data_IF_312350625319
#
_entry.id   IF_312350625319
#
_cell.length_a   1.000
_cell.length_b   1.000
_cell.length_c   1.000
_cell.angle_alpha   90.00
_cell.angle_beta   90.00
_cell.angle_gamma   90.00
#
_symmetry.space_group_name_H-M   'P 1'
#
loop_
_entity.id
_entity.type
_entity.pdbx_description
1 polymer ?
#
# COMPACT_ATOMS: atom_id res chain seq x y z
N UNK A 1 80.93 -4.18 -2.32
CA UNK A 1 81.14 -3.88 -0.74
C UNK A 1 79.85 -2.55 -1.11
N UNK A 2 79.00 -2.48 -0.17
CA UNK A 2 77.65 -1.87 0.26
C UNK A 2 77.83 -0.50 -0.67
N UNK A 3 76.63 0.44 0.23
CA UNK A 3 75.46 0.19 0.96
C UNK A 3 74.32 0.95 -0.03
N UNK A 4 73.05 0.09 0.38
CA UNK A 4 71.36 0.46 0.00
C UNK A 4 71.21 2.32 0.38
N UNK A 5 69.86 2.89 -0.19
CA UNK A 5 68.87 3.47 0.42
C UNK A 5 68.84 5.09 -0.09
N UNK A 6 68.27 5.59 -0.51
CA UNK A 6 66.55 5.58 0.02
C UNK A 6 65.91 7.01 -1.43
N UNK A 7 64.93 6.45 -1.49
CA UNK A 7 63.71 7.54 -2.03
C UNK A 7 63.78 8.08 -3.35
N UNK A 8 62.78 7.28 -4.10
CA UNK A 8 61.46 7.34 -4.28
C UNK A 8 60.57 8.69 -4.65
N UNK A 9 59.52 8.58 -5.65
CA UNK A 9 58.44 9.11 -6.06
C UNK A 9 57.95 10.58 -6.62
N UNK A 10 57.55 11.25 -8.01
CA UNK A 10 56.07 11.62 -7.89
C UNK A 10 56.26 11.62 -9.63
N UNK A 11 55.04 10.54 -9.86
CA UNK A 11 54.68 10.59 -10.85
C UNK A 11 53.17 11.61 -10.20
N UNK A 12 53.12 12.66 -10.78
CA UNK A 12 52.04 13.46 -11.16
C UNK A 12 50.89 12.52 -12.38
N UNK A 13 50.03 11.78 -12.66
CA UNK A 13 49.32 11.30 -13.20
C UNK A 13 47.73 11.85 -13.04
N UNK A 14 47.89 12.80 -13.87
CA UNK A 14 46.56 13.40 -14.22
C UNK A 14 45.03 12.46 -14.23
N UNK A 15 44.43 12.33 -12.98
CA UNK A 15 43.48 11.59 -13.53
C UNK A 15 41.89 12.26 -13.14
N UNK A 16 41.37 13.00 -13.94
CA UNK A 16 40.19 13.85 -14.51
C UNK A 16 38.98 12.34 -14.18
N UNK A 17 39.02 12.85 -12.42
CA UNK A 17 37.84 12.16 -11.59
C UNK A 17 36.24 12.08 -12.11
N UNK A 18 35.60 12.17 -12.97
CA UNK A 18 34.28 12.22 -13.39
C UNK A 18 33.45 11.90 -12.15
N UNK A 19 33.39 12.66 -11.36
CA UNK A 19 32.62 12.62 -9.94
C UNK A 19 31.05 12.42 -10.70
N UNK A 20 30.47 10.54 -10.70
CA UNK A 20 29.48 10.63 -10.55
C UNK A 20 28.52 10.91 -9.74
N UNK A 21 28.00 12.07 -9.59
CA UNK A 21 27.05 12.51 -8.29
C UNK A 21 26.14 11.29 -8.95
N UNK A 22 25.81 10.47 -8.01
CA UNK A 22 24.70 9.69 -7.78
C UNK A 22 23.64 10.41 -7.47
N UNK A 23 22.52 10.27 -8.01
CA UNK A 23 21.13 11.37 -8.04
C UNK A 23 20.43 10.04 -7.41
N UNK A 24 20.67 10.40 -5.56
CA UNK A 24 20.04 9.82 -4.72
C UNK A 24 18.83 10.26 -5.18
N UNK A 25 17.65 10.09 -5.81
CA UNK A 25 16.95 10.31 -5.93
C UNK A 25 15.84 10.06 -4.98
N UNK A 26 15.40 11.21 -4.22
CA UNK A 26 14.48 11.03 -3.11
C UNK A 26 13.19 10.88 -3.63
N UNK A 27 13.39 9.16 -3.98
CA UNK A 27 12.27 7.94 -4.19
C UNK A 27 12.02 7.72 -2.79
N UNK A 28 10.96 7.44 -1.88
CA UNK A 28 10.78 6.91 -0.73
C UNK A 28 10.97 5.42 -0.82
N UNK A 29 11.41 4.95 -0.49
CA UNK A 29 11.94 3.14 0.39
C UNK A 29 10.88 2.10 0.58
N UNK A 30 9.20 2.94 0.00
CA UNK A 30 8.45 2.37 0.12
C UNK A 30 8.44 0.87 -0.69
N UNK A 31 7.63 0.03 -0.46
CA UNK A 31 7.60 -1.75 -0.59
C UNK A 31 8.69 -2.53 -0.85
N UNK A 32 10.03 -1.46 -0.63
CA UNK A 32 11.10 -2.40 -0.70
C UNK A 32 11.75 -3.56 0.32
N UNK A 33 10.55 -3.84 0.50
CA UNK A 33 10.56 -5.58 1.36
C UNK A 33 10.28 -6.62 0.47
N UNK A 34 10.56 -7.80 1.35
CA UNK A 34 9.82 -9.17 0.30
C UNK A 34 8.23 -9.02 1.36
N UNK A 35 7.51 -9.38 -0.27
CA UNK A 35 6.03 -9.48 0.00
C UNK A 35 5.72 -10.87 0.43
N UNK A 36 5.00 -10.81 1.49
CA UNK A 36 4.62 -12.58 1.44
C UNK A 36 3.53 -13.02 0.46
N UNK A 37 3.72 -13.95 -0.44
CA UNK A 37 2.74 -14.59 -1.03
C UNK A 37 2.66 -14.04 -2.67
N UNK A 38 3.90 -13.69 -2.72
CA UNK A 38 4.22 -12.34 -4.12
C UNK A 38 4.89 -13.36 -5.18
N UNK A 39 4.87 -13.19 -6.29
CA UNK A 39 3.90 -12.83 -7.22
C UNK A 39 2.40 -13.74 -6.91
N UNK A 40 1.40 -13.25 -6.59
CA UNK A 40 0.25 -14.21 -6.64
C UNK A 40 -0.10 -14.50 -7.99
N UNK A 41 -1.09 -15.92 -7.69
CA UNK A 41 -1.66 -16.32 -8.83
C UNK A 41 -2.59 -15.77 -9.43
N UNK A 42 -3.35 -16.77 -10.16
CA UNK A 42 -4.67 -16.42 -10.65
C UNK A 42 -6.19 -16.09 -9.87
N UNK A 43 -5.56 -15.98 -8.70
CA UNK A 43 -6.96 -16.18 -8.11
C UNK A 43 -7.76 -14.62 -8.50
N UNK A 44 -8.62 -14.25 -7.56
CA UNK A 44 -8.79 -12.80 -7.88
C UNK A 44 -8.41 -11.85 -6.86
N UNK A 45 -8.62 -10.55 -7.55
CA UNK A 45 -8.31 -8.83 -6.35
C UNK A 45 -9.64 -9.04 -5.42
N UNK A 46 -9.64 -8.96 -3.87
CA UNK A 46 -10.59 -8.60 -3.28
C UNK A 46 -10.19 -7.33 -2.30
N UNK A 47 -11.27 -6.12 -2.89
CA UNK A 47 -11.26 -5.22 -1.92
C UNK A 47 -11.70 -5.70 -0.83
N UNK A 48 -11.70 -5.46 0.40
CA UNK A 48 -11.66 -5.65 1.90
C UNK A 48 -11.90 -4.62 2.44
N UNK A 49 -13.35 -3.82 3.35
CA UNK A 49 -12.75 -2.59 3.91
C UNK A 49 -14.18 -2.06 4.49
N UNK A 50 -14.32 -0.89 4.48
CA UNK A 50 -14.95 -0.10 5.18
C UNK A 50 -15.79 0.72 4.17
N UNK A 51 -16.62 1.87 4.61
CA UNK A 51 -17.34 2.89 3.39
C UNK A 51 -17.00 2.69 2.20
N UNK A 52 -15.25 3.08 2.27
CA UNK A 52 -14.65 3.66 0.63
C UNK A 52 -14.72 1.85 0.33
N UNK A 53 -14.79 0.52 0.43
CA UNK A 53 -15.31 0.12 -0.44
C UNK A 53 -16.65 -0.36 -0.94
N UNK A 54 -17.53 -0.01 0.28
CA UNK A 54 -18.63 0.01 -0.19
C UNK A 54 -19.34 0.79 -0.78
N UNK A 55 -18.12 1.85 -1.31
CA UNK A 55 -18.22 3.03 -1.92
C UNK A 55 -19.54 4.40 -1.90
N UNK A 56 -19.46 4.76 -0.61
CA UNK A 56 -20.26 5.83 0.02
C UNK A 56 -19.74 6.91 -0.34
N UNK A 57 -20.97 7.73 -1.13
CA UNK A 57 -20.90 8.88 -2.31
C UNK A 57 -20.70 8.68 -3.91
N UNK A 58 -20.08 7.35 -3.84
CA UNK A 58 -20.69 6.76 -5.44
C UNK A 58 -22.46 6.90 -5.66
N UNK A 59 -22.55 7.53 -7.06
CA UNK A 59 -24.03 7.41 -7.50
C UNK A 59 -24.38 5.87 -8.16
N UNK A 60 -23.57 5.43 -8.64
CA UNK A 60 -23.34 4.37 -9.14
C UNK A 60 -22.40 3.06 -9.04
N UNK A 61 -22.99 1.76 -8.88
CA UNK A 61 -22.22 0.73 -9.11
C UNK A 61 -20.52 0.99 -9.00
N UNK A 62 -21.00 1.55 -10.79
CA UNK A 62 -19.59 2.02 -11.65
C UNK A 62 -18.28 2.35 -10.90
N UNK A 63 -19.20 3.56 -10.09
CA UNK A 63 -18.70 5.06 -9.92
C UNK A 63 -17.28 4.52 -8.47
N UNK A 64 -18.28 3.49 -7.50
CA UNK A 64 -17.16 2.77 -6.91
C UNK A 64 -16.16 2.67 -6.70
N UNK A 65 -15.20 2.65 -5.72
CA UNK A 65 -13.48 2.34 -6.05
C UNK A 65 -13.21 1.05 -6.24
N UNK A 66 -14.09 -0.17 -5.85
CA UNK A 66 -13.56 -1.47 -6.38
C UNK A 66 -13.89 -1.78 -7.63
N UNK A 67 -15.03 -1.22 -8.46
CA UNK A 67 -15.41 -0.75 -9.48
C UNK A 67 -14.91 0.05 -10.78
N UNK A 68 -13.78 0.74 -10.81
CA UNK A 68 -13.18 1.48 -10.95
C UNK A 68 -11.68 1.14 -11.03
N UNK A 69 -11.29 0.34 -9.91
CA UNK A 69 -10.19 -0.79 -9.68
C UNK A 69 -10.00 -1.50 -10.77
N UNK A 70 -11.34 -2.49 -10.89
CA UNK A 70 -11.57 -3.47 -12.01
C UNK A 70 -11.11 -2.92 -13.43
N UNK A 71 -11.71 -1.68 -13.38
CA UNK A 71 -11.55 -1.13 -14.81
C UNK A 71 -9.80 -0.64 -15.20
N UNK A 72 -9.07 -0.02 -14.48
CA UNK A 72 -7.41 0.17 -14.38
C UNK A 72 -7.14 -0.94 -14.38
N UNK A 73 -7.44 -2.19 -14.05
CA UNK A 73 -6.32 -3.20 -13.44
C UNK A 73 -6.87 -4.20 -14.97
N UNK A 74 -7.86 -4.15 -15.34
CA UNK A 74 -8.11 -5.56 -16.29
C UNK A 74 -9.07 -6.78 -15.59
N UNK A 75 -8.68 -6.87 -14.24
CA UNK A 75 -9.26 -7.93 -13.59
C UNK A 75 -9.93 -8.21 -12.78
N UNK A 76 -11.02 -8.60 -12.91
CA UNK A 76 -12.11 -9.07 -11.99
C UNK A 76 -11.62 -8.48 -10.36
N UNK A 77 -12.55 -7.40 -10.28
CA UNK A 77 -12.33 -7.08 -8.28
C UNK A 77 -13.67 -7.37 -8.11
N UNK A 78 -13.68 -8.38 -6.13
CA UNK A 78 -14.92 -8.73 -5.18
C UNK A 78 -14.71 -7.58 -4.43
N UNK A 79 -15.71 -6.74 -4.25
CA UNK A 79 -16.05 -5.97 -2.97
C UNK A 79 -16.62 -6.36 -1.80
N UNK A 80 -15.70 -6.46 -0.51
CA UNK A 80 -16.62 -7.15 0.67
C UNK A 80 -16.37 -5.66 1.31
N UNK A 81 -17.11 -4.44 1.41
CA UNK A 81 -17.86 -3.60 2.00
C UNK A 81 -18.45 -3.27 3.39
N UNK A 82 -18.09 -2.79 4.36
CA UNK A 82 -19.04 -2.97 5.34
C UNK A 82 -19.04 -1.59 5.80
N UNK A 83 -20.10 -0.53 5.82
CA UNK A 83 -19.96 1.07 5.84
C UNK A 83 -19.83 1.04 7.16
N UNK A 84 -18.63 1.75 8.06
CA UNK A 84 -18.60 2.55 9.51
C UNK A 84 -17.90 1.24 9.79
N UNK A 85 -17.30 0.53 9.78
CA UNK A 85 -16.44 -0.93 10.08
C UNK A 85 -14.90 -0.20 10.04
N UNK A 86 -14.91 -1.01 11.78
CA UNK A 86 -13.16 -0.32 12.45
C UNK A 86 -12.22 -1.87 12.26
N UNK A 87 -11.24 -1.67 12.15
CA UNK A 87 -10.50 -2.54 12.37
C UNK A 87 -11.09 -3.69 12.90
N UNK A 88 -11.02 -3.34 13.82
CA UNK A 88 -11.27 -4.75 15.20
C UNK A 88 -12.95 -5.26 14.61
N UNK A 89 -13.91 -4.65 14.34
CA UNK A 89 -14.75 -5.19 13.36
C UNK A 89 -14.31 -6.37 12.44
N UNK A 90 -13.70 -5.72 11.44
CA UNK A 90 -13.00 -6.35 10.01
C UNK A 90 -12.29 -7.11 10.62
N UNK A 91 -11.44 -7.42 11.63
CA UNK A 91 -10.63 -8.67 12.37
C UNK A 91 -11.65 -9.58 12.31
N UNK A 92 -13.00 -9.41 13.09
CA UNK A 92 -14.22 -10.21 13.88
C UNK A 92 -14.47 -10.94 12.21
N UNK A 93 -14.91 -10.19 11.34
CA UNK A 93 -15.31 -10.73 10.05
C UNK A 93 -14.77 -11.75 9.19
N UNK A 94 -13.24 -11.55 9.38
CA UNK A 94 -12.32 -12.40 9.01
C UNK A 94 -12.44 -14.19 9.31
N UNK A 95 -13.70 -14.11 10.43
CA UNK A 95 -13.86 -15.56 10.69
C UNK A 95 -14.71 -16.78 10.37
N UNK A 96 -14.67 -16.55 8.68
CA UNK A 96 -14.97 -16.96 7.63
C UNK A 96 -13.78 -18.04 6.95
N UNK A 97 -13.99 -19.25 6.85
CA UNK A 97 -12.94 -20.03 6.49
C UNK A 97 -13.02 -20.28 5.06
N UNK A 98 -12.52 -19.41 4.20
CA UNK A 98 -11.82 -18.86 3.25
C UNK A 98 -10.86 -19.19 2.50
N UNK A 99 -10.23 -20.22 1.35
CA UNK A 99 -8.93 -20.29 0.71
C UNK A 99 -9.27 -19.16 0.12
N UNK A 100 -7.46 -18.51 -0.36
CA UNK A 100 -7.38 -17.43 -1.11
C UNK A 100 -6.13 -17.23 -1.40
N UNK A 101 -5.82 -18.86 -1.66
CA UNK A 101 -4.65 -19.13 -2.50
C UNK A 101 -4.31 -18.38 -4.04
N UNK A 102 -3.73 -17.55 -4.15
CA UNK A 102 -3.16 -16.77 -5.71
C UNK A 102 -4.26 -15.61 -5.36
N UNK A 103 -5.00 -15.52 -4.58
CA UNK A 103 -5.81 -13.97 -4.64
C UNK A 103 -4.79 -12.81 -4.58
N UNK A 104 -5.13 -11.65 -3.95
CA UNK A 104 -5.03 -10.32 -3.98
C UNK A 104 -6.14 -9.98 -2.92
N UNK A 105 -5.48 -9.72 -1.52
CA UNK A 105 -6.27 -8.78 -0.96
C UNK A 105 -5.94 -7.47 -0.43
N UNK A 106 -6.80 -6.31 -1.17
CA UNK A 106 -6.59 -4.77 -0.61
C UNK A 106 -7.27 -4.67 0.53
N UNK A 107 -7.19 -4.66 1.61
CA UNK A 107 -7.83 -3.82 3.22
C UNK A 107 -7.43 -2.50 3.09
N UNK A 108 -8.87 -2.23 2.70
CA UNK A 108 -9.03 -0.51 3.09
C UNK A 108 -9.95 -0.40 4.99
N UNK A 109 -8.66 0.00 6.05
CA UNK A 109 -9.57 -0.19 7.18
C UNK A 109 -8.57 0.58 7.93
N UNK A 110 -9.51 1.32 9.10
CA UNK A 110 -9.07 2.44 10.11
C UNK A 110 -9.26 4.27 9.63
N UNK A 111 -9.98 4.40 8.87
CA UNK A 111 -10.60 5.03 8.96
C UNK A 111 -11.42 5.75 9.98
N UNK A 112 -11.72 4.42 10.06
CA UNK A 112 -13.46 4.55 11.10
C UNK A 112 -12.17 4.82 12.28
N UNK A 113 -11.41 4.07 12.71
CA UNK A 113 -11.00 4.04 13.95
C UNK A 113 -9.66 5.55 14.45
N UNK A 114 -9.59 6.26 13.21
CA UNK A 114 -9.55 7.74 13.39
C UNK A 114 -10.54 8.63 14.05
N UNK A 115 -11.90 8.33 13.30
CA UNK A 115 -12.94 9.23 13.49
C UNK A 115 -13.73 8.39 15.08
N UNK A 116 -13.24 7.17 15.23
CA UNK A 116 -13.94 6.97 16.96
C UNK A 116 -12.64 7.66 17.81
N UNK A 117 -11.69 7.84 17.68
CA UNK A 117 -10.38 7.87 18.12
C UNK A 117 -10.09 6.86 18.74
N UNK A 118 -10.24 5.68 18.29
CA UNK A 118 -8.88 4.74 18.69
C UNK A 118 -7.87 4.95 18.65
N UNK A 119 -7.03 4.35 19.91
CA UNK A 119 -5.50 4.21 19.59
C UNK A 119 -4.85 3.94 18.79
N UNK A 120 -4.01 4.39 17.96
CA UNK A 120 -3.12 3.84 16.96
C UNK A 120 -2.58 2.41 17.11
N UNK A 121 -2.08 2.09 18.58
CA UNK A 121 -1.20 0.92 18.53
C UNK A 121 -2.54 -0.69 18.49
N UNK A 122 -3.89 -0.12 19.03
CA UNK A 122 -4.87 -0.74 18.74
C UNK A 122 -5.42 -1.29 17.30
N UNK A 123 -5.19 -0.34 16.74
CA UNK A 123 -5.60 -0.46 15.16
C UNK A 123 -4.63 -0.94 14.09
N UNK A 124 -2.96 -1.20 14.77
CA UNK A 124 -2.23 -1.73 13.99
C UNK A 124 -2.15 -3.14 14.75
N UNK A 125 -2.76 -3.46 15.72
CA UNK A 125 -2.60 -5.13 16.17
C UNK A 125 -4.20 -5.74 15.61
N UNK A 126 -4.98 -4.86 15.33
CA UNK A 126 -6.23 -5.10 14.88
C UNK A 126 -5.44 -5.70 13.02
N UNK A 127 -4.80 -4.31 12.46
CA UNK A 127 -4.60 -4.84 11.00
C UNK A 127 -3.80 -5.83 11.08
N UNK A 128 -2.45 -5.72 11.90
CA UNK A 128 -1.53 -7.16 11.96
C UNK A 128 -1.76 -8.66 12.07
N UNK A 129 -2.87 -8.76 12.42
CA UNK A 129 -3.97 -9.85 12.92
C UNK A 129 -4.31 -10.08 11.55
N UNK A 130 -5.48 -9.09 11.25
CA UNK A 130 -5.81 -9.23 9.96
C UNK A 130 -4.90 -9.54 8.69
N UNK A 131 -3.64 -9.22 8.28
CA UNK A 131 -2.77 -9.24 7.60
C UNK A 131 -2.04 -11.28 7.41
N UNK A 132 -1.66 -11.13 9.07
CA UNK A 132 -1.21 -12.50 9.29
C UNK A 132 -2.18 -13.49 8.67
N UNK A 133 -3.71 -13.77 9.39
CA UNK A 133 -4.78 -14.10 9.25
C UNK A 133 -5.06 -14.96 7.15
N UNK A 134 -4.96 -13.65 6.52
CA UNK A 134 -5.01 -13.50 5.09
C UNK A 134 -4.20 -14.27 4.36
N UNK A 135 -2.49 -13.81 4.95
CA UNK A 135 -1.99 -14.19 4.53
C UNK A 135 -1.66 -15.94 4.41
N UNK A 136 -2.21 -16.18 5.74
CA UNK A 136 -1.94 -17.90 6.08
C UNK A 136 -3.23 -18.51 4.78
N UNK A 137 -3.86 -18.15 4.71
CA UNK A 137 -4.83 -18.48 3.79
C UNK A 137 -4.76 -17.98 2.19
N UNK A 138 -3.42 -18.16 2.25
CA UNK A 138 -1.98 -17.63 0.59
C UNK A 138 -2.78 -16.50 0.12
N UNK A 139 -3.11 -15.09 0.76
CA UNK A 139 -3.82 -14.28 -0.51
C UNK A 139 -2.21 -13.43 -0.03
N UNK A 140 -1.89 -12.60 -1.14
CA UNK A 140 -0.78 -11.39 -1.54
C UNK A 140 -1.82 -10.44 -1.00
N UNK A 141 -1.27 -9.72 0.07
CA UNK A 141 -1.99 -8.33 0.71
C UNK A 141 -1.35 -7.11 0.07
N UNK A 142 -2.35 -6.16 0.26
CA UNK A 142 -1.76 -4.64 0.39
C UNK A 142 -3.01 -3.92 1.39
N UNK A 143 -2.32 -2.76 1.55
CA UNK A 143 -3.05 -1.84 2.78
C UNK A 143 -3.61 -1.16 2.06
N UNK A 144 -4.13 -0.36 1.89
CA UNK A 144 -4.88 1.09 2.07
C UNK A 144 -4.45 1.97 3.33
N UNK A 145 -3.69 3.30 3.39
CA UNK A 145 -3.29 3.73 4.54
C UNK A 145 -4.58 5.09 4.13
N UNK A 146 -5.17 5.20 5.21
CA UNK A 146 -6.14 6.23 5.75
C UNK A 146 -5.38 7.07 7.10
N UNK A 147 -4.30 8.30 6.69
CA UNK A 147 -3.70 9.05 7.39
C UNK A 147 -4.75 10.15 8.24
N UNK A 148 -5.50 10.48 7.51
CA UNK A 148 -6.42 11.81 7.87
C UNK A 148 -5.54 13.07 8.09
N UNK A 149 -6.32 14.16 8.11
CA UNK A 149 -5.72 15.48 7.09
C UNK A 149 -4.46 15.58 8.92
N UNK A 150 -4.80 15.31 9.81
CA UNK A 150 -3.35 15.37 11.03
C UNK A 150 -2.83 14.07 11.40
N UNK A 151 -2.15 13.78 10.58
CA UNK A 151 -1.21 12.47 10.31
C UNK A 151 -0.80 11.73 11.39
N UNK A 152 -0.15 12.90 12.39
CA UNK A 152 0.29 12.61 14.21
C UNK A 152 1.32 11.03 13.35
N UNK A 153 2.11 11.20 12.61
CA UNK A 153 3.45 10.17 12.08
C UNK A 153 2.40 8.85 11.75
N UNK A 154 0.96 8.38 11.69
CA UNK A 154 0.84 7.46 11.21
C UNK A 154 1.65 6.49 9.74
N UNK A 155 1.63 7.39 8.79
CA UNK A 155 2.22 7.04 7.45
C UNK A 155 3.42 6.05 8.13
N UNK A 156 4.27 6.57 8.76
CA UNK A 156 5.18 6.05 9.16
C UNK A 156 5.55 4.71 10.02
N UNK A 157 4.42 4.50 10.56
CA UNK A 157 3.49 3.53 11.68
C UNK A 157 3.46 2.39 11.05
N UNK A 158 2.55 2.58 10.11
CA UNK A 158 1.72 1.76 8.58
C UNK A 158 2.80 1.69 7.99
N UNK A 159 3.98 1.85 7.34
CA UNK A 159 5.30 1.68 6.93
C UNK A 159 5.99 0.58 7.83
N UNK A 160 6.33 0.69 8.67
CA UNK A 160 6.66 -0.21 9.45
C UNK A 160 6.00 -1.75 9.79
N UNK A 161 4.69 -1.66 9.85
CA UNK A 161 3.71 -2.46 10.10
C UNK A 161 3.61 -2.87 8.73
N UNK A 162 3.66 -2.66 7.60
CA UNK A 162 3.63 -3.77 5.67
C UNK A 162 4.61 -4.10 5.95
N UNK A 163 5.82 -3.45 6.18
CA UNK A 163 7.37 -3.83 6.16
C UNK A 163 7.51 -5.16 7.37
N UNK A 164 6.87 -4.62 8.42
CA UNK A 164 6.71 -6.13 9.19
C UNK A 164 5.72 -7.45 9.17
N UNK A 165 5.10 -7.40 8.16
CA UNK A 165 3.85 -8.49 7.81
C UNK A 165 4.56 -8.40 6.10
N UNK A 166 5.46 -7.77 5.81
CA UNK A 166 5.53 -8.09 4.25
C UNK A 166 4.10 -7.91 3.06
N UNK A 167 3.82 -6.70 3.29
CA UNK A 167 2.34 -6.36 2.98
C UNK A 167 2.86 -5.07 2.33
N UNK A 168 2.36 -4.63 0.82
CA UNK A 168 2.45 -3.66 0.09
C UNK A 168 1.45 -2.59 0.63
N UNK A 169 2.29 -1.82 0.54
CA UNK A 169 1.56 0.04 1.37
C UNK A 169 0.89 0.77 0.03
N UNK A 170 0.15 1.24 -0.04
CA UNK A 170 -0.17 2.33 -0.88
C UNK A 170 -0.59 3.16 0.31
N UNK A 171 0.32 4.30 0.10
CA UNK A 171 0.19 5.58 1.18
C UNK A 171 -0.89 6.51 0.98
N UNK A 172 -1.36 7.23 2.00
CA UNK A 172 -2.11 7.76 2.30
C UNK A 172 -3.32 7.68 1.18
N UNK A 173 -4.27 6.92 0.91
CA UNK A 173 -4.76 6.88 -0.37
C UNK A 173 -5.84 7.56 -0.57
N UNK A 174 -5.89 9.03 0.50
CA UNK A 174 -7.43 10.02 0.77
C UNK A 174 -6.29 11.62 0.81
N UNK A 175 -5.12 11.30 1.14
CA UNK A 175 -4.52 12.81 1.13
C UNK A 175 -4.52 13.78 0.14
N UNK A 176 -4.98 13.31 -1.49
CA UNK A 176 -5.31 13.90 -2.22
C UNK A 176 -6.47 14.17 -2.66
N UNK A 177 -7.13 13.69 -1.99
CA UNK A 177 -9.40 14.09 -2.00
C UNK A 177 -9.32 14.35 -1.01
N UNK A 178 -9.22 14.63 0.15
CA UNK A 178 -10.10 15.31 1.65
C UNK A 178 -9.84 17.03 1.17
N UNK A 179 -8.39 17.38 0.96
CA UNK A 179 -8.18 18.52 0.71
C UNK A 179 -9.02 19.28 -0.50
N UNK A 180 -9.80 18.94 -1.46
CA UNK A 180 -9.87 19.25 -2.41
C UNK A 180 -11.67 18.64 -2.48
N UNK A 181 -12.76 19.78 -2.02
CA UNK A 181 -14.61 19.58 -2.46
C UNK A 181 -15.01 18.80 -3.33
N UNK A 182 -14.47 19.43 -4.28
CA UNK A 182 -14.90 19.22 -5.96
C UNK A 182 -14.54 17.66 -5.71
N UNK A 183 -13.66 17.16 -5.31
CA UNK A 183 -13.37 15.22 -5.61
C UNK A 183 -14.06 14.55 -3.69
N UNK A 184 -15.32 14.82 -3.56
CA UNK A 184 -15.43 14.95 -2.20
C UNK A 184 -17.69 14.47 -2.49
N UNK A 185 -18.15 13.83 -1.51
CA UNK A 185 -19.45 13.30 -1.53
C UNK A 185 -19.68 14.21 -0.35
N UNK A 186 -19.05 13.99 0.50
CA UNK A 186 -19.52 14.65 2.12
C UNK A 186 -17.92 15.58 2.51
N UNK A 187 -17.58 15.37 3.89
CA UNK A 187 -16.51 15.46 4.76
C UNK A 187 -15.52 14.62 4.55
N UNK A 188 -15.98 13.19 4.07
CA UNK A 188 -14.63 12.88 4.36
C UNK A 188 -14.85 10.89 3.27
N UNK A 189 -16.32 11.52 2.65
CA UNK A 189 -16.09 10.26 1.38
C UNK A 189 -15.76 10.93 -0.13
N UNK A 190 -15.17 10.06 -1.11
CA UNK A 190 -14.97 10.45 -2.27
C UNK A 190 -15.89 10.64 -3.25
N UNK A 191 -15.93 11.37 -4.21
CA UNK A 191 -17.29 11.17 -5.18
C UNK A 191 -16.91 10.09 -6.34
N UNK A 192 -17.49 9.98 -7.37
CA UNK A 192 -16.91 9.54 -8.41
C UNK A 192 -14.90 9.64 -9.06
N UNK A 193 -15.21 11.23 -9.07
CA UNK A 193 -13.95 11.87 -9.51
C UNK A 193 -13.04 11.27 -8.13
N UNK A 194 -12.97 11.42 -6.84
CA UNK A 194 -12.08 10.76 -6.07
C UNK A 194 -12.18 9.38 -6.00
N UNK A 195 -13.03 8.89 -6.17
CA UNK A 195 -12.96 6.94 -6.03
C UNK A 195 -11.40 6.65 -7.78
N UNK A 196 -12.06 7.63 -8.57
CA UNK A 196 -11.11 7.48 -9.95
C UNK A 196 -9.70 7.35 -9.11
N UNK A 197 -9.30 8.59 -8.56
CA UNK A 197 -7.79 9.27 -8.33
C UNK A 197 -7.35 7.98 -7.26
N UNK A 198 -8.40 7.33 -5.98
CA UNK A 198 -8.16 6.34 -5.31
C UNK A 198 -8.12 5.03 -6.28
N UNK A 199 -8.54 4.62 -7.10
CA UNK A 199 -8.35 3.40 -7.47
C UNK A 199 -7.10 3.58 -8.86
N UNK A 200 -6.65 4.37 -9.27
CA UNK A 200 -5.42 4.83 -10.22
C UNK A 200 -4.36 4.78 -8.92
N UNK A 201 -4.28 5.13 -7.61
CA UNK A 201 -3.15 5.22 -7.03
C UNK A 201 -2.70 3.76 -6.29
N UNK A 202 -3.70 2.93 -6.13
CA UNK A 202 -3.99 1.88 -5.71
C UNK A 202 -3.42 0.88 -6.71
N UNK A 203 -3.60 1.02 -8.08
CA UNK A 203 -3.41 -0.01 -9.37
C UNK A 203 -1.80 0.42 -9.60
N UNK A 204 -1.85 1.78 -9.41
CA UNK A 204 0.07 1.72 -9.62
C UNK A 204 0.37 1.49 -8.50
N UNK A 205 0.24 1.17 -7.49
CA UNK A 205 1.16 1.02 -6.06
C UNK A 205 0.85 -0.99 -6.68
N UNK A 206 -0.14 -1.71 -6.84
CA UNK A 206 -0.24 -2.94 -6.74
C UNK A 206 0.46 -3.39 -8.09
N UNK A 207 0.13 -3.32 -9.19
CA UNK A 207 0.46 -3.62 -10.66
C UNK A 207 1.78 -3.96 -10.47
N UNK A 208 3.05 -3.38 -10.14
CA UNK A 208 4.45 -4.36 -10.12
C UNK A 208 4.24 -5.53 -9.66
N UNK A 209 3.47 -5.72 -8.39
CA UNK A 209 3.40 -7.09 -7.80
C UNK A 209 2.34 -8.44 -8.77
N UNK A 210 1.67 -7.82 -9.39
CA UNK A 210 0.38 -8.63 -10.24
C UNK A 210 1.03 -9.85 -10.52
N UNK A 211 2.39 -9.63 -11.41
CA UNK A 211 2.94 -10.43 -12.46
C UNK A 211 4.24 -10.68 -11.57
N UNK A 212 4.54 -12.29 -12.43
CA UNK A 212 5.96 -12.90 -11.94
C UNK A 212 7.04 -11.65 -13.07
N UNK A 213 7.84 -11.39 -12.34
CA UNK A 213 9.04 -10.91 -13.37
C UNK A 213 9.12 -12.10 -14.42
N UNK A 214 8.93 -11.81 -15.77
CA UNK A 214 9.42 -12.35 -17.25
C UNK A 214 10.77 -13.21 -16.92
N UNK A 215 10.67 -14.31 -16.82
CA UNK A 215 12.06 -15.54 -16.94
C UNK A 215 12.38 -15.04 -18.63
N UNK A 216 13.35 -14.21 -18.58
CA UNK A 216 13.84 -13.91 -19.70
C UNK A 216 15.11 -15.51 -20.20
#
# INVERSE_FOLDING_TARGET
>A
MASRRIWQILALALIAGSLAVAMTGCGDNLNRWPIVNCPPGDGPIVCFGDSLVAGVGAETETERYPSQLQAVLGRPVVSIGTSGQTSEEGLRALQTNSDLRGAVVIVTLGGNDILRQVRLAKTEECLGLIFAELQKRGAMVAFTAVEGLMSGGRGKRYQALCRQHGVVLVPDVLGRILPHESLRSDQIHPNAAGYQLMAQQVADTVRPFLSAPETK
#
